data_IF_208361236018
#
_entry.id   IF_208361236018
#
_cell.length_a   1.000
_cell.length_b   1.000
_cell.length_c   1.000
_cell.angle_alpha   90.00
_cell.angle_beta   90.00
_cell.angle_gamma   90.00
#
_symmetry.space_group_name_H-M   'P 1'
#
loop_
_entity.id
_entity.type
_entity.pdbx_description
1 polymer ?
#
# COMPACT_ATOMS: atom_id res chain seq x y z
N UNK A 1 98.78 51.17 -25.22
CA UNK A 1 97.47 51.89 -25.14
C UNK A 1 95.84 50.77 -25.62
N UNK A 2 95.48 50.37 -24.71
CA UNK A 2 94.27 48.76 -24.69
C UNK A 2 93.06 49.09 -23.97
N UNK A 3 92.30 49.81 -25.05
CA UNK A 3 90.81 50.10 -24.78
C UNK A 3 90.18 48.93 -23.80
N UNK A 4 89.65 48.57 -22.59
CA UNK A 4 89.21 47.84 -22.45
C UNK A 4 87.24 47.86 -22.29
N UNK A 5 86.44 47.10 -23.36
CA UNK A 5 85.24 47.79 -23.45
C UNK A 5 84.28 46.55 -22.62
N UNK A 6 83.50 47.21 -21.26
CA UNK A 6 82.89 46.42 -20.70
C UNK A 6 81.45 46.59 -21.06
N UNK A 7 80.96 45.41 -21.31
CA UNK A 7 79.22 45.41 -21.21
C UNK A 7 78.91 44.76 -20.85
N UNK A 8 77.72 45.59 -20.03
CA UNK A 8 76.67 45.41 -18.87
C UNK A 8 75.79 44.70 -19.59
N UNK A 9 75.44 43.42 -19.35
CA UNK A 9 74.55 42.42 -19.36
C UNK A 9 73.53 43.06 -18.81
N UNK A 10 72.34 43.12 -19.61
CA UNK A 10 71.44 43.97 -18.83
C UNK A 10 69.86 42.63 -18.38
N UNK A 11 70.22 41.40 -18.38
CA UNK A 11 69.38 40.39 -18.31
C UNK A 11 68.84 39.98 -16.87
N UNK A 12 68.78 40.52 -15.78
CA UNK A 12 68.82 40.32 -14.68
C UNK A 12 67.92 41.69 -13.56
N UNK A 13 67.26 42.05 -14.11
CA UNK A 13 65.72 42.55 -13.30
C UNK A 13 64.85 41.65 -13.39
N UNK A 14 65.09 41.26 -11.96
CA UNK A 14 63.87 40.27 -11.48
C UNK A 14 62.81 41.41 -10.88
N UNK A 15 61.65 41.35 -11.42
CA UNK A 15 60.77 42.36 -11.63
C UNK A 15 60.21 42.30 -10.06
N UNK A 16 59.73 42.46 -9.19
CA UNK A 16 59.11 41.88 -7.74
C UNK A 16 57.80 41.92 -7.16
N UNK A 17 57.47 42.45 -8.39
CA UNK A 17 55.84 42.50 -8.18
C UNK A 17 55.46 41.11 -9.56
N UNK A 18 56.03 40.89 -10.46
CA UNK A 18 55.61 39.45 -10.84
C UNK A 18 55.61 38.01 -10.05
N UNK A 19 56.38 37.88 -8.81
CA UNK A 19 56.98 37.15 -8.01
C UNK A 19 55.66 36.85 -6.92
N UNK A 20 55.02 38.44 -6.71
CA UNK A 20 54.10 38.54 -5.25
C UNK A 20 53.04 37.26 -6.61
N UNK A 21 52.60 38.50 -7.52
CA UNK A 21 51.34 37.97 -8.88
C UNK A 21 51.12 36.12 -8.68
N UNK A 22 52.33 35.60 -9.09
CA UNK A 22 52.43 34.05 -9.09
C UNK A 22 52.09 33.39 -7.54
N UNK A 23 52.58 33.66 -6.60
CA UNK A 23 52.38 32.87 -5.27
C UNK A 23 51.15 33.34 -4.80
N UNK A 24 50.24 34.19 -5.10
CA UNK A 24 48.96 34.80 -4.83
C UNK A 24 47.90 33.60 -5.65
N UNK A 25 48.20 33.54 -6.75
CA UNK A 25 47.88 32.51 -7.63
C UNK A 25 47.65 31.40 -7.28
N UNK A 26 49.27 30.62 -7.27
CA UNK A 26 49.21 29.48 -6.43
C UNK A 26 48.28 29.04 -5.53
N UNK A 27 48.77 30.24 -4.17
CA UNK A 27 47.74 29.78 -2.77
C UNK A 27 46.53 30.09 -3.69
N UNK A 28 45.72 30.68 -3.93
CA UNK A 28 44.29 30.64 -4.61
C UNK A 28 43.94 29.25 -5.03
N UNK A 29 45.17 28.98 -5.99
CA UNK A 29 44.24 27.59 -6.94
C UNK A 29 44.52 26.49 -6.01
N UNK A 30 45.47 26.10 -5.09
CA UNK A 30 45.48 25.44 -4.15
C UNK A 30 44.62 25.28 -3.05
N UNK A 31 44.21 26.70 -2.74
CA UNK A 31 42.99 26.66 -1.60
C UNK A 31 41.69 26.11 -2.00
N UNK A 32 41.39 26.84 -3.36
CA UNK A 32 40.14 26.10 -4.03
C UNK A 32 40.33 24.58 -4.58
N UNK A 33 41.21 24.09 -4.80
CA UNK A 33 41.19 22.57 -5.00
C UNK A 33 41.07 21.82 -3.90
N UNK A 34 41.29 22.27 -2.55
CA UNK A 34 41.64 21.79 -1.31
C UNK A 34 40.10 22.29 -0.81
N UNK A 35 39.46 23.20 -0.83
CA UNK A 35 37.64 23.34 -0.52
C UNK A 35 37.10 22.26 -1.57
N UNK A 36 37.19 22.27 -2.87
CA UNK A 36 36.47 20.99 -4.06
C UNK A 36 36.94 19.67 -3.58
N UNK A 37 38.03 19.27 -3.01
CA UNK A 37 37.82 18.14 -2.46
C UNK A 37 37.30 17.83 -1.00
N UNK A 38 37.33 18.40 -0.33
CA UNK A 38 36.34 18.87 0.98
C UNK A 38 34.75 18.84 0.45
N UNK A 39 34.60 19.87 -0.36
CA UNK A 39 33.20 18.85 -1.23
C UNK A 39 32.79 17.54 -1.20
N UNK A 40 33.77 16.96 -2.39
CA UNK A 40 33.30 15.88 -2.52
C UNK A 40 33.42 15.07 -1.59
N UNK A 41 34.77 15.50 -0.38
CA UNK A 41 34.31 14.30 0.53
C UNK A 41 33.15 14.00 1.52
N UNK A 42 32.74 15.29 1.29
CA UNK A 42 31.35 15.35 1.63
C UNK A 42 30.20 15.12 1.26
N UNK A 43 30.30 14.69 0.24
CA UNK A 43 28.78 14.09 -0.83
C UNK A 43 29.26 12.74 -0.56
N UNK A 44 29.92 11.96 -0.56
CA UNK A 44 30.10 10.73 0.39
C UNK A 44 29.71 10.25 1.30
N UNK A 45 29.15 10.91 2.70
CA UNK A 45 28.80 10.00 3.77
C UNK A 45 27.36 10.40 3.49
N UNK A 46 26.88 10.15 2.82
CA UNK A 46 24.50 10.11 2.30
C UNK A 46 24.24 8.48 2.28
N UNK A 47 25.25 7.79 2.46
CA UNK A 47 25.17 6.17 2.35
C UNK A 47 24.12 6.52 4.19
N UNK A 48 23.05 6.52 4.07
CA UNK A 48 22.19 6.14 5.36
C UNK A 48 21.48 5.02 4.55
N UNK A 49 22.62 3.75 5.71
CA UNK A 49 21.99 2.26 5.62
C UNK A 49 20.53 2.31 6.23
N UNK A 50 19.95 1.78 5.24
CA UNK A 50 18.40 1.87 5.26
C UNK A 50 18.23 0.77 6.70
N UNK A 51 17.46 1.16 7.52
CA UNK A 51 17.51 0.84 8.78
C UNK A 51 16.29 -0.09 8.98
N UNK A 52 16.94 -2.06 8.91
CA UNK A 52 15.74 -2.49 8.51
C UNK A 52 14.98 -2.82 9.92
N UNK A 53 13.59 -2.21 9.72
CA UNK A 53 12.86 -2.51 10.63
C UNK A 53 12.37 -4.17 11.11
N UNK A 54 12.44 -5.03 10.01
CA UNK A 54 12.08 -6.35 10.83
C UNK A 54 12.75 -6.97 10.39
N UNK A 55 13.05 -8.24 11.18
CA UNK A 55 14.42 -9.29 11.02
C UNK A 55 14.17 -10.89 10.21
N UNK A 56 14.44 -11.27 9.13
CA UNK A 56 14.06 -11.77 8.12
C UNK A 56 13.89 -13.44 8.89
N UNK A 57 12.75 -13.60 9.09
CA UNK A 57 12.05 -14.92 9.54
C UNK A 57 11.17 -15.78 8.70
N UNK A 58 11.76 -17.00 7.39
CA UNK A 58 10.78 -17.19 7.01
C UNK A 58 9.64 -17.75 7.44
N UNK A 59 8.56 -17.43 6.96
CA UNK A 59 6.94 -17.81 6.78
C UNK A 59 7.41 -19.84 6.47
N UNK A 60 6.97 -20.60 7.39
CA UNK A 60 6.64 -21.70 6.83
C UNK A 60 5.55 -22.43 5.90
N UNK A 61 6.16 -23.31 4.72
CA UNK A 61 5.91 -23.62 3.81
C UNK A 61 3.74 -23.87 3.71
N UNK A 62 3.89 -24.49 4.87
CA UNK A 62 2.40 -25.17 5.31
C UNK A 62 1.46 -23.87 5.26
N UNK A 63 1.99 -22.63 6.35
CA UNK A 63 1.45 -21.37 6.49
C UNK A 63 1.32 -20.51 5.69
N UNK A 64 2.23 -20.80 4.76
CA UNK A 64 2.11 -20.01 2.92
C UNK A 64 1.13 -20.78 2.22
N UNK A 65 0.79 -21.75 2.47
CA UNK A 65 -0.39 -22.90 1.62
C UNK A 65 -1.89 -22.21 2.28
N UNK A 66 -1.33 -21.80 3.73
CA UNK A 66 -2.81 -21.56 4.45
C UNK A 66 -3.38 -20.02 4.10
N UNK A 67 -2.42 -19.25 4.05
CA UNK A 67 -2.44 -18.00 3.71
C UNK A 67 -3.30 -17.54 2.19
N UNK A 68 -2.30 -18.60 1.22
CA UNK A 68 -2.66 -18.22 0.42
C UNK A 68 -4.48 -18.88 -0.37
N UNK A 69 -4.53 -20.10 0.30
CA UNK A 69 -5.77 -21.01 0.57
C UNK A 69 -7.22 -19.85 1.36
N UNK A 70 -7.44 -19.40 2.50
CA UNK A 70 -7.48 -18.40 2.70
C UNK A 70 -8.12 -17.27 2.09
N UNK A 71 -6.92 -16.64 1.02
CA UNK A 71 -7.39 -15.32 0.64
C UNK A 71 -7.88 -15.56 -0.97
N UNK A 72 -8.19 -17.10 -1.02
CA UNK A 72 -8.74 -17.85 -2.48
C UNK A 72 -7.65 -17.20 -3.74
N UNK A 73 -6.47 -17.51 -3.90
CA UNK A 73 -5.36 -17.06 -4.48
C UNK A 73 -5.67 -17.79 -5.58
N UNK A 74 -5.59 -17.22 -7.11
CA UNK A 74 -6.60 -18.27 -8.00
C UNK A 74 -5.54 -17.42 -9.52
N UNK A 75 -5.74 -17.74 -10.49
CA UNK A 75 -6.06 -17.11 -11.70
C UNK A 75 -6.40 -15.66 -11.77
N UNK A 76 -6.20 -14.45 -12.28
CA UNK A 76 -6.64 -13.58 -12.63
C UNK A 76 -5.81 -12.35 -11.20
N UNK A 77 -5.11 -12.97 -9.87
CA UNK A 77 -5.13 -12.34 -9.04
C UNK A 77 -3.76 -11.79 -9.17
N UNK A 78 -3.69 -10.73 -8.35
CA UNK A 78 -2.33 -10.03 -8.65
C UNK A 78 -1.62 -9.75 -6.70
N UNK A 79 -1.02 -11.01 -6.41
CA UNK A 79 -0.44 -10.40 -5.42
C UNK A 79 0.87 -9.85 -4.96
N UNK A 80 0.92 -8.88 -3.91
CA UNK A 80 2.23 -8.52 -3.47
C UNK A 80 2.31 -8.53 -2.07
N UNK A 81 3.73 -9.19 -1.94
CA UNK A 81 4.06 -9.76 -0.38
C UNK A 81 5.02 -8.74 0.07
N UNK A 82 4.81 -8.17 1.02
CA UNK A 82 5.34 -6.64 1.91
C UNK A 82 6.35 -7.66 2.55
N UNK A 83 7.72 -7.03 2.03
CA UNK A 83 8.75 -7.60 3.26
C UNK A 83 8.92 -9.16 2.64
N UNK A 84 9.13 -9.52 1.36
CA UNK A 84 8.88 -10.63 0.90
C UNK A 84 10.13 -11.80 1.04
N UNK A 85 10.95 -11.68 1.55
CA UNK A 85 12.31 -11.81 1.89
C UNK A 85 12.90 -12.67 0.49
N UNK A 86 12.59 -14.61 0.69
CA UNK A 86 12.88 -15.20 -0.23
C UNK A 86 12.39 -15.72 -1.29
N UNK A 87 10.98 -14.82 -1.31
CA UNK A 87 10.42 -14.65 -2.03
C UNK A 87 9.19 -16.05 -2.40
N UNK A 88 9.17 -16.98 -1.13
CA UNK A 88 8.29 -17.86 -1.13
C UNK A 88 6.68 -17.48 -1.14
N UNK A 89 6.89 -16.86 -0.59
CA UNK A 89 4.98 -16.46 -0.97
C UNK A 89 4.57 -16.44 -2.46
N UNK A 90 5.06 -15.07 -2.84
CA UNK A 90 4.62 -14.92 -4.28
C UNK A 90 5.17 -15.80 -5.34
N UNK A 91 6.06 -16.77 -5.00
CA UNK A 91 6.30 -17.66 -5.69
C UNK A 91 5.11 -18.98 -6.22
N UNK A 92 4.81 -19.26 -4.47
CA UNK A 92 3.66 -20.20 -4.28
C UNK A 92 2.41 -19.54 -4.74
N UNK A 93 2.52 -18.32 -4.75
CA UNK A 93 0.96 -17.68 -5.53
C UNK A 93 1.48 -17.71 -7.10
N UNK A 94 2.30 -17.58 -7.41
CA UNK A 94 2.61 -18.34 -9.24
C UNK A 94 2.36 -19.30 -9.45
N UNK A 95 2.59 -20.39 -8.83
CA UNK A 95 2.24 -21.86 -8.79
C UNK A 95 0.41 -21.90 -8.78
N UNK A 96 -0.19 -21.21 -7.89
CA UNK A 96 -1.85 -21.53 -7.99
C UNK A 96 -2.12 -20.48 -9.42
N UNK A 97 -0.99 -19.79 -10.34
CA UNK A 97 -1.99 -19.28 -11.70
C UNK A 97 -2.05 -17.72 -11.55
N UNK A 98 -1.35 -17.55 -10.42
CA UNK A 98 -1.65 -15.27 -9.93
C UNK A 98 -0.52 -14.95 -10.60
N UNK A 99 -0.62 -13.60 -10.63
CA UNK A 99 1.41 -12.97 -10.82
C UNK A 99 1.10 -12.32 -9.88
N UNK A 100 2.65 -11.35 -9.52
CA UNK A 100 2.81 -10.39 -8.34
C UNK A 100 3.72 -10.77 -8.52
N UNK A 101 4.39 -9.35 -7.61
CA UNK A 101 5.43 -9.14 -6.97
C UNK A 101 6.08 -9.51 -5.65
N UNK A 102 7.00 -9.24 -5.29
CA UNK A 102 7.79 -9.15 -3.62
C UNK A 102 8.64 -7.93 -3.62
N UNK A 103 8.45 -7.55 -2.57
CA UNK A 103 8.87 -6.12 -2.07
C UNK A 103 9.45 -6.33 -0.87
N UNK A 104 11.14 -6.27 -0.63
CA UNK A 104 12.13 -6.13 0.85
C UNK A 104 13.19 -5.41 0.13
N UNK A 105 13.48 -4.56 1.62
CA UNK A 105 14.28 -3.15 1.86
C UNK A 105 15.81 -4.09 1.98
N UNK A 106 15.80 -5.38 1.68
CA UNK A 106 17.40 -6.12 1.33
C UNK A 106 18.02 -6.93 0.58
N UNK A 107 18.52 -6.16 -0.53
CA UNK A 107 18.91 -6.47 -1.66
C UNK A 107 19.71 -7.99 -1.80
N UNK A 108 19.98 -8.47 -0.85
CA UNK A 108 20.41 -10.30 -0.61
C UNK A 108 19.19 -10.93 -0.81
N UNK A 109 17.71 -10.42 0.37
CA UNK A 109 16.91 -11.16 0.03
C UNK A 109 16.44 -11.07 -1.26
N UNK A 110 15.93 -9.95 -2.51
CA UNK A 110 15.87 -9.56 -3.46
C UNK A 110 16.21 -10.74 -4.42
N UNK A 111 17.88 -10.46 -4.33
CA UNK A 111 18.68 -11.77 -5.08
C UNK A 111 18.48 -12.90 -4.94
N UNK A 112 18.07 -13.43 -3.59
CA UNK A 112 17.49 -14.91 -3.52
C UNK A 112 16.37 -15.38 -4.05
N UNK A 113 15.47 -14.09 -3.76
CA UNK A 113 14.05 -14.01 -4.04
C UNK A 113 13.92 -14.73 -5.83
N UNK A 114 14.54 -14.04 -6.59
CA UNK A 114 15.11 -13.91 -7.97
C UNK A 114 14.99 -15.71 -8.26
N UNK A 115 16.50 -16.05 -7.43
CA UNK A 115 17.12 -17.15 -7.65
C UNK A 115 16.33 -18.14 -7.42
N UNK A 116 15.55 -18.19 -6.53
CA UNK A 116 14.22 -19.19 -5.95
C UNK A 116 13.30 -19.19 -7.29
N UNK A 117 13.06 -17.94 -7.98
CA UNK A 117 11.74 -17.78 -8.48
C UNK A 117 12.01 -18.82 -10.40
N UNK A 118 13.63 -17.95 -10.41
CA UNK A 118 14.10 -19.19 -11.57
C UNK A 118 13.75 -20.55 -11.46
N UNK A 119 14.35 -21.31 -10.31
CA UNK A 119 14.85 -22.61 -9.77
C UNK A 119 13.55 -22.67 -9.81
N UNK A 120 12.01 -22.31 -9.44
CA UNK A 120 10.87 -22.59 -9.20
C UNK A 120 10.05 -22.69 -10.73
N UNK A 121 10.61 -22.13 -12.23
CA UNK A 121 10.19 -21.74 -13.16
C UNK A 121 9.16 -20.67 -13.50
N UNK A 122 9.36 -20.10 -12.39
CA UNK A 122 8.19 -18.52 -12.38
C UNK A 122 8.37 -17.25 -12.90
N UNK A 123 9.44 -17.18 -13.33
CA UNK A 123 10.36 -16.01 -13.54
C UNK A 123 8.82 -15.16 -14.56
N UNK A 124 8.82 -15.39 -15.29
CA UNK A 124 7.43 -15.00 -16.32
C UNK A 124 5.86 -14.86 -15.36
N UNK A 125 6.17 -14.90 -14.38
CA UNK A 125 4.55 -14.62 -13.36
C UNK A 125 4.97 -13.86 -12.15
N UNK A 126 6.67 -13.75 -11.86
CA UNK A 126 6.68 -13.00 -10.57
C UNK A 126 8.02 -11.70 -10.78
N UNK A 127 7.73 -10.85 -9.90
CA UNK A 127 8.83 -9.35 -9.95
C UNK A 127 9.26 -9.47 -8.76
N UNK A 128 10.60 -9.53 -8.56
CA UNK A 128 11.08 -8.94 -7.27
C UNK A 128 11.75 -7.66 -6.92
N UNK A 129 11.48 -6.48 -6.02
CA UNK A 129 12.00 -5.38 -6.01
C UNK A 129 12.61 -4.80 -4.85
N UNK A 130 13.74 -4.47 -4.45
CA UNK A 130 14.40 -3.49 -3.51
C UNK A 130 13.60 -2.67 -3.34
N UNK A 131 13.12 -2.39 -1.94
CA UNK A 131 11.88 -1.04 -1.95
C UNK A 131 11.63 -0.97 -0.49
N UNK A 132 11.43 0.33 0.04
CA UNK A 132 10.71 0.76 1.28
C UNK A 132 8.89 0.71 1.03
N UNK A 133 8.77 -0.18 1.72
CA UNK A 133 7.11 -0.55 2.39
C UNK A 133 6.62 0.59 2.54
N UNK A 134 6.69 1.51 2.56
CA UNK A 134 6.48 2.90 3.05
C UNK A 134 6.06 4.19 1.68
N UNK A 135 6.75 3.29 1.07
CA UNK A 135 7.10 4.87 -0.25
C UNK A 135 6.51 3.68 -1.89
N UNK A 136 6.54 2.43 -1.31
CA UNK A 136 6.05 1.17 -2.53
C UNK A 136 4.69 1.85 -2.82
N UNK A 137 4.62 2.11 -4.06
CA UNK A 137 2.72 1.69 -4.86
C UNK A 137 2.40 0.24 -4.53
N UNK A 138 1.63 -0.17 -4.07
CA UNK A 138 0.63 -1.57 -4.37
C UNK A 138 -0.81 -1.49 -4.62
N UNK A 139 -1.14 -0.52 -5.48
CA UNK A 139 -2.14 0.13 -5.47
C UNK A 139 -3.04 -1.03 -6.61
N UNK A 140 -2.24 -1.81 -7.14
CA UNK A 140 -2.65 -2.50 -8.32
C UNK A 140 -2.92 -3.91 -7.34
N UNK A 141 -2.72 -4.22 -6.16
CA UNK A 141 -2.59 -5.47 -5.85
C UNK A 141 -4.41 -6.24 -5.75
N UNK A 142 -4.81 -7.36 -6.16
CA UNK A 142 -6.07 -7.81 -5.63
C UNK A 142 -6.14 -8.30 -4.16
N UNK A 143 -4.49 -8.85 -3.84
CA UNK A 143 -4.17 -9.66 -2.62
C UNK A 143 -2.94 -8.81 -1.89
N UNK A 144 -2.50 -8.38 -0.62
CA UNK A 144 -1.57 -8.33 0.11
C UNK A 144 -1.13 -9.39 1.09
N UNK A 145 -0.37 -9.96 0.54
CA UNK A 145 0.34 -10.73 2.04
C UNK A 145 1.64 -9.74 2.77
N UNK A 146 1.51 -10.52 4.09
CA UNK A 146 3.03 -9.68 5.06
C UNK A 146 2.80 -10.72 6.19
N UNK A 147 3.94 -10.89 6.69
CA UNK A 147 4.93 -11.24 7.61
C UNK A 147 5.69 -10.10 8.39
N UNK A 148 4.94 -9.18 9.47
CA UNK A 148 5.76 -8.03 9.44
C UNK A 148 5.46 -7.77 10.82
N UNK A 149 6.42 -7.54 11.79
CA UNK A 149 6.09 -6.73 13.27
C UNK A 149 4.71 -5.90 13.35
N UNK A 150 3.85 -6.18 14.12
CA UNK A 150 2.24 -5.18 14.83
C UNK A 150 2.46 -3.76 14.54
N UNK A 151 3.93 -3.42 14.90
CA UNK A 151 4.20 -1.85 14.82
C UNK A 151 4.35 -1.33 13.10
N UNK A 152 4.66 -2.49 12.37
CA UNK A 152 5.38 -1.66 10.84
C UNK A 152 3.16 -1.84 9.92
N UNK A 153 2.53 -3.13 10.24
CA UNK A 153 1.46 -3.21 10.03
C UNK A 153 0.90 -2.48 10.40
N UNK A 154 0.98 -1.69 12.01
CA UNK A 154 0.01 0.08 12.33
C UNK A 154 0.60 1.20 10.88
N UNK A 155 1.94 1.35 11.01
CA UNK A 155 2.29 2.00 10.10
C UNK A 155 1.77 1.78 8.61
N UNK A 156 1.34 0.76 8.02
CA UNK A 156 1.31 1.07 6.60
C UNK A 156 -0.12 0.32 6.93
N UNK A 157 -0.96 0.48 7.78
CA UNK A 157 -2.59 0.10 7.70
C UNK A 157 -3.35 1.71 7.00
N UNK A 158 -3.28 2.95 7.10
CA UNK A 158 -3.49 4.11 6.77
C UNK A 158 -3.52 4.22 4.95
N UNK A 159 -1.95 3.36 4.36
CA UNK A 159 -1.43 3.83 3.19
C UNK A 159 -2.16 2.72 2.28
N UNK A 160 -2.80 1.44 3.34
CA UNK A 160 -3.29 0.48 2.38
C UNK A 160 -4.90 0.49 2.36
N UNK A 161 -5.41 0.99 3.41
CA UNK A 161 -6.95 1.70 3.84
C UNK A 161 -7.14 2.53 2.56
N UNK A 162 -5.94 3.30 2.00
CA UNK A 162 -5.98 4.74 1.20
C UNK A 162 -6.10 4.32 -0.22
N UNK A 163 -5.25 3.97 -0.35
CA UNK A 163 -4.95 3.07 -2.01
C UNK A 163 -5.06 1.84 -2.80
N UNK A 164 -5.60 0.95 -1.27
CA UNK A 164 -6.22 -0.05 -2.19
C UNK A 164 -7.66 -0.20 -2.59
N UNK A 165 -7.90 -0.99 -3.55
CA UNK A 165 -9.36 -1.16 -4.39
C UNK A 165 -10.00 -1.63 -3.08
N UNK A 166 -11.10 -1.29 -2.52
CA UNK A 166 -12.63 -2.23 -2.23
C UNK A 166 -12.37 -3.63 -2.60
N UNK A 167 -12.17 -4.45 -1.85
CA UNK A 167 -12.62 -5.80 -2.68
C UNK A 167 -11.04 -6.32 -2.24
N UNK A 168 -9.78 -5.19 -1.98
CA UNK A 168 -8.70 -6.52 -2.14
C UNK A 168 -8.66 -6.99 -0.95
N UNK A 169 -7.62 -8.23 -0.96
CA UNK A 169 -8.01 -9.21 0.41
C UNK A 169 -6.45 -8.86 0.86
N UNK A 170 -6.52 -8.79 2.12
CA UNK A 170 -5.29 -8.92 3.08
C UNK A 170 -4.96 -9.66 3.58
N UNK A 171 -3.76 -10.67 4.24
CA UNK A 171 -3.25 -11.47 4.79
C UNK A 171 -2.42 -11.51 5.51
N UNK A 172 -2.36 -11.56 6.46
CA UNK A 172 -0.93 -11.08 7.71
C UNK A 172 -1.22 -12.50 8.87
N UNK A 173 0.40 -12.84 8.55
CA UNK A 173 0.57 -14.03 9.70
C UNK A 173 1.27 -13.79 11.11
N UNK A 174 0.68 -14.20 11.72
CA UNK A 174 0.99 -13.68 13.65
C UNK A 174 0.67 -12.34 13.75
N UNK A 175 0.47 -11.64 12.86
CA UNK A 175 1.04 -10.11 14.01
C UNK A 175 -0.55 -9.50 13.38
N UNK A 176 -1.29 -8.59 13.78
CA UNK A 176 -3.17 -8.15 13.53
C UNK A 176 -2.63 -6.89 12.95
N UNK A 177 -3.59 -6.01 13.15
CA UNK A 177 -3.89 -4.66 12.83
C UNK A 177 -4.98 -3.44 13.81
N UNK A 178 -4.58 -4.57 15.63
CA UNK A 178 -4.92 -3.86 16.47
C UNK A 178 -6.45 -4.04 16.41
N UNK A 179 -7.21 -2.55 16.57
CA UNK A 179 -8.42 -1.79 16.67
C UNK A 179 -9.16 -2.24 14.95
N UNK A 180 -8.55 -2.95 13.73
CA UNK A 180 -9.18 -3.18 13.11
C UNK A 180 -9.13 -4.49 12.61
N UNK A 181 -10.76 -5.08 13.38
CA UNK A 181 -10.87 -6.64 13.58
C UNK A 181 -10.78 -7.52 12.05
N UNK A 182 -9.91 -8.29 12.14
CA UNK A 182 -10.27 -9.26 10.83
C UNK A 182 -11.87 -9.77 10.35
N UNK A 183 -11.39 -9.72 9.01
CA UNK A 183 -12.94 -10.98 8.46
C UNK A 183 -12.92 -12.01 8.81
N UNK A 184 -11.62 -12.83 8.93
CA UNK A 184 -11.19 -14.02 9.41
C UNK A 184 -10.08 -14.60 10.57
N UNK A 185 -10.14 -15.07 10.92
CA UNK A 185 -8.65 -15.77 11.77
C UNK A 185 -8.88 -17.00 11.86
N UNK A 186 -7.97 -17.45 11.24
CA UNK A 186 -7.62 -18.97 11.51
C UNK A 186 -6.26 -19.51 12.08
N UNK A 187 -6.31 -20.47 12.92
CA UNK A 187 -4.77 -20.64 13.66
C UNK A 187 -4.29 -22.07 12.79
N UNK A 188 -2.72 -21.71 12.30
CA UNK A 188 -2.15 -22.92 12.03
C UNK A 188 -0.79 -23.09 12.64
N UNK A 189 -0.46 -23.83 12.79
CA UNK A 189 0.90 -24.46 13.91
C UNK A 189 1.05 -23.60 15.21
N UNK A 190 -0.34 -23.40 16.15
CA UNK A 190 -0.18 -22.27 17.11
C UNK A 190 0.25 -21.39 16.96
N UNK A 191 -0.06 -21.05 15.60
CA UNK A 191 -0.04 -19.23 15.22
C UNK A 191 -1.16 -18.66 14.29
N UNK A 192 -1.81 -17.69 14.62
CA UNK A 192 -2.88 -17.09 13.94
C UNK A 192 -2.10 -16.61 12.28
N UNK A 193 -3.44 -16.42 11.55
CA UNK A 193 -3.26 -16.24 10.06
C UNK A 193 -4.73 -14.90 10.66
N UNK A 194 -4.43 -13.50 9.94
CA UNK A 194 -5.11 -12.90 10.51
C UNK A 194 -5.92 -12.32 8.57
N UNK A 195 -6.81 -12.47 8.23
CA UNK A 195 -7.66 -11.69 6.98
C UNK A 195 -8.82 -10.56 7.09
N UNK A 196 -8.49 -9.77 5.82
CA UNK A 196 -9.23 -8.29 5.90
C UNK A 196 -9.70 -8.33 4.53
N UNK A 197 -10.65 -7.76 4.03
CA UNK A 197 -11.70 -7.27 2.71
C UNK A 197 -11.14 -5.36 3.17
N UNK A 198 -10.60 -4.90 2.31
CA UNK A 198 -10.61 -3.76 2.21
C UNK A 198 -12.33 -2.66 2.00
N UNK A 199 -12.89 -2.81 2.74
CA UNK A 199 -13.81 -1.96 2.67
C UNK A 199 -14.34 -0.80 1.58
N UNK A 200 -15.48 -0.75 1.16
CA UNK A 200 -15.65 0.34 0.39
C UNK A 200 -15.79 1.26 1.55
N UNK A 201 -15.98 3.05 1.28
CA UNK A 201 -16.10 3.93 1.96
C UNK A 201 -17.70 4.29 1.45
N UNK A 202 -18.78 4.18 3.02
CA UNK A 202 -19.72 4.37 2.87
C UNK A 202 -20.61 5.42 3.93
N UNK A 203 -19.58 5.97 4.33
CA UNK A 203 -19.45 7.14 5.44
C UNK A 203 -20.45 8.48 4.93
N UNK A 204 -21.61 9.00 5.39
CA UNK A 204 -22.08 10.29 4.71
C UNK A 204 -23.45 10.07 4.89
N UNK A 205 -24.03 10.64 3.87
CA UNK A 205 -25.62 10.60 3.64
C UNK A 205 -25.98 10.45 2.25
N UNK A 206 -26.73 9.79 2.03
CA UNK A 206 -27.55 9.26 0.72
C UNK A 206 -28.49 9.29 0.31
N UNK A 207 -28.95 9.69 -1.29
CA UNK A 207 -30.29 9.85 -1.36
C UNK A 207 -30.31 9.01 -2.05
N UNK A 208 -32.17 8.40 -2.60
CA UNK A 208 -32.43 7.67 -3.53
C UNK A 208 -34.24 7.78 -3.26
N UNK A 209 -34.11 7.19 -4.93
CA UNK A 209 -35.89 7.03 -4.99
C UNK A 209 -36.43 5.69 -5.41
N UNK A 210 -37.39 4.83 -5.34
CA UNK A 210 -37.94 4.17 -6.19
C UNK A 210 -38.93 4.65 -6.57
N UNK A 211 -39.94 3.54 -7.36
CA UNK A 211 -41.24 4.14 -7.78
C UNK A 211 -42.08 5.21 -7.22
N UNK A 212 -41.93 4.57 -5.80
CA UNK A 212 -42.82 4.52 -4.62
C UNK A 212 -42.72 5.18 -3.20
N UNK A 213 -41.58 5.08 -2.98
CA UNK A 213 -40.73 6.23 -1.83
C UNK A 213 -39.56 6.60 -2.20
N UNK A 214 -39.48 7.91 -1.16
CA UNK A 214 -37.97 8.33 -0.91
C UNK A 214 -37.19 7.83 0.02
N UNK A 215 -35.83 7.62 0.06
CA UNK A 215 -34.70 7.44 1.08
C UNK A 215 -34.05 8.45 1.07
N UNK A 216 -34.05 8.34 2.58
CA UNK A 216 -32.47 9.36 2.85
C UNK A 216 -31.61 8.27 3.72
N UNK A 217 -30.44 8.25 3.42
CA UNK A 217 -29.85 7.09 4.89
C UNK A 217 -28.54 8.16 5.22
N UNK A 218 -28.46 7.93 6.18
CA UNK A 218 -27.13 8.60 7.18
C UNK A 218 -26.47 7.06 7.52
N UNK A 219 -25.21 7.20 7.09
CA UNK A 219 -24.11 6.22 7.58
C UNK A 219 -23.02 6.46 8.55
N UNK A 220 -22.78 5.63 9.73
CA UNK A 220 -21.32 6.16 10.42
C UNK A 220 -20.56 4.39 9.77
N UNK A 221 -18.94 5.05 9.69
CA UNK A 221 -18.21 3.75 9.38
C UNK A 221 -16.95 3.66 10.17
N UNK A 222 -16.69 2.81 10.68
CA UNK A 222 -15.76 2.48 11.40
C UNK A 222 -14.95 1.08 10.77
N UNK A 223 -13.98 1.16 9.80
CA UNK A 223 -13.55 0.46 8.79
C UNK A 223 -14.45 -0.61 7.99
N UNK A 224 -14.69 -2.01 8.21
CA UNK A 224 -16.02 -2.79 7.69
C UNK A 224 -17.13 -2.74 8.65
N UNK A 225 -17.15 -1.78 9.70
CA UNK A 225 -18.53 -1.93 10.57
C UNK A 225 -19.28 -0.43 10.39
N UNK A 226 -20.68 -0.49 9.96
CA UNK A 226 -21.19 0.21 9.16
C UNK A 226 -22.40 0.33 10.57
N UNK A 227 -23.11 1.95 10.79
CA UNK A 227 -24.22 2.10 11.03
C UNK A 227 -24.93 2.89 10.52
N UNK A 228 -26.17 2.75 10.41
CA UNK A 228 -27.54 3.54 9.60
C UNK A 228 -28.44 3.58 10.05
N UNK A 229 -28.77 4.75 9.83
CA UNK A 229 -29.94 5.23 9.93
C UNK A 229 -31.03 5.99 8.72
N UNK A 230 -31.78 5.22 8.59
CA UNK A 230 -32.69 5.46 7.40
C UNK A 230 -33.87 5.96 7.53
N UNK A 231 -34.64 6.59 6.76
CA UNK A 231 -36.05 7.40 6.48
C UNK A 231 -36.45 6.35 5.08
N UNK A 232 -37.65 6.06 5.15
CA UNK A 232 -38.90 6.08 3.71
C UNK A 232 -39.48 7.09 4.38
N UNK A 233 -40.03 7.97 3.54
CA UNK A 233 -41.05 9.17 3.59
C UNK A 233 -41.19 9.65 4.67
N UNK A 234 -40.07 10.17 5.38
CA UNK A 234 -39.75 11.02 6.72
C UNK A 234 -40.04 9.87 7.84
N UNK A 235 -40.20 8.75 7.63
CA UNK A 235 -40.34 7.46 8.64
C UNK A 235 -39.21 7.10 8.93
N UNK A 236 -38.75 6.98 10.09
CA UNK A 236 -37.59 5.86 10.62
C UNK A 236 -37.78 4.57 10.07
N UNK A 237 -36.65 4.06 9.90
CA UNK A 237 -37.03 2.50 9.56
C UNK A 237 -36.04 2.03 10.80
N UNK A 238 -36.38 0.58 10.99
CA UNK A 238 -35.71 -0.42 11.86
C UNK A 238 -34.80 -1.17 10.95
N UNK A 239 -33.33 -0.86 11.18
CA UNK A 239 -32.13 -1.78 10.32
C UNK A 239 -32.16 -2.86 11.26
N UNK A 240 -32.11 -3.57 10.62
CA UNK A 240 -31.26 -5.14 10.97
C UNK A 240 -30.33 -5.71 9.76
N UNK A 241 -29.05 -6.41 10.38
CA UNK A 241 -28.15 -6.89 9.23
C UNK A 241 -28.00 -6.13 8.47
N UNK A 242 -26.81 -5.65 8.91
CA UNK A 242 -25.86 -4.82 7.89
C UNK A 242 -24.27 -5.35 7.65
N UNK A 243 -24.22 -5.91 6.88
CA UNK A 243 -23.04 -6.27 6.38
C UNK A 243 -22.49 -5.21 4.84
N UNK A 244 -20.76 -4.77 5.21
CA UNK A 244 -19.80 -4.20 4.26
C UNK A 244 -19.35 -5.16 4.33
N UNK A 245 -18.52 -6.10 2.86
CA UNK A 245 -17.55 -6.57 2.54
C UNK A 245 -17.34 -6.17 1.34
N UNK A 246 -15.79 -5.75 1.43
CA UNK A 246 -15.70 -5.49 0.13
C UNK A 246 -16.21 -3.68 -0.62
N UNK A 247 -16.75 -3.75 -2.11
CA UNK A 247 -17.48 -3.35 -2.64
C UNK A 247 -19.28 -3.01 -2.08
N UNK A 248 -19.53 -4.94 -1.51
CA UNK A 248 -20.89 -5.23 -1.53
C UNK A 248 -21.58 -4.78 -0.27
N UNK A 249 -22.42 -3.57 -0.46
CA UNK A 249 -23.07 -3.39 0.95
C UNK A 249 -24.66 -3.79 1.32
N UNK A 250 -25.18 -4.50 1.79
CA UNK A 250 -26.36 -5.43 2.03
C UNK A 250 -26.94 -4.47 3.48
N UNK A 251 -28.48 -4.87 3.99
CA UNK A 251 -28.53 -4.58 5.36
C UNK A 251 -30.24 -4.60 4.68
N UNK A 252 -30.84 -5.00 5.88
CA UNK A 252 -32.50 -5.30 5.77
C UNK A 252 -32.96 -3.96 6.92
N UNK A 253 -34.11 -3.67 6.64
CA UNK A 253 -34.68 -2.40 6.78
C UNK A 253 -36.20 -2.75 6.94
N UNK A 254 -36.94 -2.46 7.91
CA UNK A 254 -38.49 -2.79 8.43
C UNK A 254 -39.12 -1.50 8.98
N UNK A 255 -39.92 -1.44 8.03
CA UNK A 255 -40.99 0.01 8.45
C UNK A 255 -42.06 -0.24 9.67
N UNK A 256 -41.52 0.57 10.74
CA UNK A 256 -42.45 0.49 12.09
C UNK A 256 -43.53 -0.05 12.42
N UNK A 257 -44.44 0.66 11.32
CA UNK A 257 -45.88 0.28 11.40
C UNK A 257 -46.91 -0.34 10.13
N UNK A 258 -46.50 -0.66 9.44
CA UNK A 258 -47.33 -1.16 7.88
C UNK A 258 -46.64 -2.30 7.73
N UNK A 259 -45.66 -3.27 8.56
CA UNK A 259 -45.31 -4.12 8.08
C UNK A 259 -44.40 -4.67 7.08
N UNK A 260 -44.19 -3.29 6.37
CA UNK A 260 -43.03 -3.44 5.13
C UNK A 260 -41.76 -3.82 5.50
N UNK A 261 -40.75 -4.68 4.64
CA UNK A 261 -39.79 -5.13 5.07
C UNK A 261 -38.75 -5.05 3.89
N UNK A 262 -37.88 -4.35 4.01
CA UNK A 262 -36.93 -3.71 2.66
C UNK A 262 -35.45 -4.84 2.89
N UNK A 263 -35.34 -5.14 1.94
CA UNK A 263 -33.58 -6.20 1.55
C UNK A 263 -33.00 -5.46 0.29
N UNK A 264 -31.99 -4.51 0.91
CA UNK A 264 -30.98 -3.92 0.07
C UNK A 264 -29.61 -4.66 -0.45
N UNK A 265 -29.38 -5.21 -1.60
CA UNK A 265 -28.08 -5.40 -2.11
C UNK A 265 -27.45 -4.96 -2.88
N UNK A 266 -26.48 -4.00 -2.80
CA UNK A 266 -25.68 -3.44 -3.92
C UNK A 266 -24.23 -3.28 -3.89
N UNK A 267 -23.47 -2.20 -4.50
CA UNK A 267 -21.94 -2.55 -5.10
C UNK A 267 -22.04 -0.70 -4.60
N UNK A 268 -20.96 -0.37 -4.00
CA UNK A 268 -20.46 0.92 -3.57
C UNK A 268 -19.26 1.33 -4.56
N UNK A 269 -19.40 2.21 -5.84
CA UNK A 269 -18.61 2.82 -6.40
C UNK A 269 -18.23 4.36 -6.20
N UNK A 270 -17.52 4.36 -5.97
CA UNK A 270 -16.90 6.31 -5.07
C UNK A 270 -18.28 6.50 -4.63
N UNK A 271 -18.45 7.78 -5.24
CA UNK A 271 -20.23 8.54 -4.35
C UNK A 271 -21.58 7.76 -4.68
N UNK A 272 -21.52 6.50 -5.78
CA UNK A 272 -22.50 6.14 -5.84
C UNK A 272 -22.98 4.94 -5.03
N UNK A 273 -24.19 4.27 -4.90
CA UNK A 273 -24.56 2.62 -4.63
C UNK A 273 -25.36 2.27 -6.05
N UNK A 274 -25.36 1.18 -6.04
CA UNK A 274 -25.87 0.30 -7.41
C UNK A 274 -26.16 -0.74 -6.88
N UNK A 275 -27.42 -0.91 -7.27
CA UNK A 275 -27.93 -2.66 -6.88
C UNK A 275 -29.58 -2.60 -6.70
N UNK A 276 -30.24 -3.44 -6.12
CA UNK A 276 -31.37 -3.99 -6.01
C UNK A 276 -32.19 -3.57 -4.51
N UNK A 277 -33.51 -3.22 -4.41
CA UNK A 277 -33.99 -3.14 -3.46
C UNK A 277 -35.53 -4.67 -3.24
N UNK A 278 -35.69 -5.65 -2.66
CA UNK A 278 -36.71 -6.53 -2.00
C UNK A 278 -37.50 -5.36 -1.71
N UNK A 279 -38.64 -5.17 -1.79
CA UNK A 279 -40.14 -4.61 -0.81
C UNK A 279 -40.77 -5.73 -0.47
N UNK A 280 -40.86 -6.12 0.82
CA UNK A 280 -41.93 -6.97 0.97
C UNK A 280 -42.88 -6.35 1.97
N UNK A 281 -44.41 -7.09 1.69
CA UNK A 281 -45.24 -6.36 2.51
C UNK A 281 -46.43 -7.78 2.54
N UNK A 282 -46.51 -8.07 3.31
CA UNK A 282 -46.98 -9.78 3.55
C UNK A 282 -46.47 -11.16 2.85
N UNK A 283 -47.55 -11.46 2.03
CA UNK A 283 -46.99 -12.39 0.81
C UNK A 283 -46.50 -11.63 -0.69
N UNK A 284 -46.66 -10.93 -0.53
CA UNK A 284 -46.11 -9.72 -1.73
C UNK A 284 -44.97 -9.33 -1.58
N UNK A 285 -43.98 -9.03 -3.05
CA UNK A 285 -43.28 -8.88 -3.27
C UNK A 285 -42.64 -7.82 -4.50
N UNK A 286 -41.85 -6.97 -4.08
CA UNK A 286 -41.81 -6.39 -5.59
C UNK A 286 -40.14 -5.96 -5.57
N UNK A 287 -39.33 -6.20 -6.78
CA UNK A 287 -37.93 -5.88 -6.62
C UNK A 287 -37.36 -4.26 -7.74
N UNK A 288 -37.27 -3.90 -7.05
CA UNK A 288 -36.65 -2.43 -8.07
C UNK A 288 -35.00 -2.14 -8.01
N UNK A 289 -34.99 -0.70 -8.77
CA UNK A 289 -33.50 -0.58 -9.00
C UNK A 289 -33.23 0.69 -7.26
N UNK A 290 -31.75 -0.05 -6.75
CA UNK A 290 -31.13 0.55 -5.73
C UNK A 290 -30.12 1.69 -6.40
N UNK A 291 -30.33 2.82 -6.83
CA UNK A 291 -29.94 3.42 -7.30
C UNK A 291 -29.16 5.10 -6.47
N UNK A 292 -28.39 5.12 -5.21
CA UNK A 292 -28.45 5.96 -4.31
C UNK A 292 -26.98 6.75 -4.26
N UNK A 293 -26.94 7.82 -4.34
CA UNK A 293 -26.21 9.23 -4.52
C UNK A 293 -26.07 9.37 -3.42
N UNK A 294 -24.48 9.84 -2.79
CA UNK A 294 -23.84 10.60 -1.33
C UNK A 294 -23.77 11.97 -1.66
N UNK A 295 -24.19 12.58 -1.03
CA UNK A 295 -24.39 14.24 -0.99
C UNK A 295 -23.35 14.67 -0.68
#
# INVERSE_FOLDING_TARGET
MTRINYSLDRSKVINPKRSILQTVIIKKRGMMVSVCLLFVLFSITGIQAQHRDVPFVPTPYETVEEMLKLADVGPGDYVIDLGSGDGRIVIAAAKRGAYGHGIDIDPKRISEAKKNASKAGMDNRVLFMEGNLFETDFSRASVITMYLLNSVNMKLRPNLLKNLRPGTRIVSYYFNMNDWEPDKRIEVNNSDIYFWIIPASVEGKWNWQTDNRKFAMTAKQEFQKVTLELKADNTNLKIDEILLSGDKLSFIAAHPSDGTTYVFNGRVEGKKVTGMVQTRKGENYTVENWDAVMN
#
